data_IF_058546455369
#
_entry.id   IF_058546455369
#
_cell.length_a   1.000
_cell.length_b   1.000
_cell.length_c   1.000
_cell.angle_alpha   90.00
_cell.angle_beta   90.00
_cell.angle_gamma   90.00
#
_symmetry.space_group_name_H-M   'P 1'
#
loop_
_entity.id
_entity.type
_entity.pdbx_description
1 polymer ?
#
# COMPACT_ATOMS: atom_id res chain seq x y z
N UNK A 1 -11.99 -6.46 -13.27
CA UNK A 1 -11.08 -5.83 -12.62
C UNK A 1 -9.61 -6.00 -13.48
N UNK A 2 -8.59 -5.02 -13.56
CA UNK A 2 -7.55 -4.93 -14.49
C UNK A 2 -6.51 -4.51 -13.55
N UNK A 3 -5.37 -5.02 -13.14
CA UNK A 3 -4.52 -4.52 -12.24
C UNK A 3 -3.28 -4.00 -13.45
N UNK A 4 -2.79 -2.55 -13.62
CA UNK A 4 -1.59 -2.43 -14.53
C UNK A 4 -0.97 -1.46 -13.69
N UNK A 5 0.73 -1.63 -13.86
CA UNK A 5 1.10 -0.17 -13.56
C UNK A 5 0.43 0.86 -13.55
N UNK A 6 1.18 1.88 -13.04
CA UNK A 6 0.93 3.41 -12.87
C UNK A 6 1.49 4.26 -13.72
N UNK A 7 0.32 5.16 -14.70
CA UNK A 7 0.80 6.41 -15.56
C UNK A 7 0.83 7.67 -15.15
N UNK A 8 1.46 8.94 -15.53
CA UNK A 8 1.08 10.24 -15.90
C UNK A 8 -0.66 10.49 -15.62
N UNK A 9 -1.19 9.33 -16.52
CA UNK A 9 -2.82 9.76 -16.20
C UNK A 9 -3.51 9.50 -15.68
N UNK A 10 -2.93 8.35 -14.67
CA UNK A 10 -3.62 7.76 -13.26
C UNK A 10 -3.19 8.90 -11.85
N UNK A 11 -2.53 10.41 -12.55
CA UNK A 11 -1.86 11.07 -11.40
C UNK A 11 -3.79 11.67 -11.07
N UNK A 12 -4.74 12.26 -11.78
CA UNK A 12 -5.87 12.82 -10.49
C UNK A 12 -6.61 11.98 -10.40
N UNK A 13 -7.18 10.71 -10.70
CA UNK A 13 -7.64 9.16 -10.46
C UNK A 13 -7.36 8.97 -9.23
N UNK A 14 -5.91 9.02 -8.83
CA UNK A 14 -5.11 8.70 -7.80
C UNK A 14 -5.52 9.44 -6.74
N UNK A 15 -5.56 11.23 -6.94
CA UNK A 15 -5.74 11.73 -6.02
C UNK A 15 -7.11 11.88 -5.65
N UNK A 16 -7.79 11.81 -6.65
CA UNK A 16 -9.32 12.04 -5.91
C UNK A 16 -9.55 10.70 -5.12
N UNK A 17 -8.67 9.55 -5.40
CA UNK A 17 -9.15 8.33 -4.43
C UNK A 17 -8.41 8.51 -3.11
N UNK A 18 -7.37 8.90 -2.83
CA UNK A 18 -6.73 9.41 -1.70
C UNK A 18 -8.03 10.03 -0.55
N UNK A 19 -8.01 11.00 -1.17
CA UNK A 19 -9.30 11.85 -0.71
C UNK A 19 -10.62 11.52 -0.34
N UNK A 20 -10.49 10.18 -1.06
CA UNK A 20 -12.09 9.58 -0.51
C UNK A 20 -11.76 7.97 0.71
N UNK A 21 -10.08 8.26 1.56
CA UNK A 21 -9.86 7.26 2.22
C UNK A 21 -10.40 7.90 3.79
N UNK A 22 -11.40 7.02 4.60
CA UNK A 22 -11.48 7.73 5.80
C UNK A 22 -10.21 7.54 6.83
N UNK A 23 -9.57 6.51 6.60
CA UNK A 23 -8.42 6.59 8.09
C UNK A 23 -7.43 6.92 7.76
N UNK A 24 -7.19 7.94 6.97
CA UNK A 24 -5.87 9.12 6.78
C UNK A 24 -6.39 10.52 6.93
N UNK A 25 -5.12 10.53 7.90
CA UNK A 25 -5.28 12.38 8.04
C UNK A 25 -4.82 13.05 7.03
N UNK A 26 -5.14 14.43 7.03
CA UNK A 26 -5.04 15.35 6.23
C UNK A 26 -3.06 15.65 6.36
N UNK A 27 -2.09 15.02 6.65
CA UNK A 27 -0.57 14.91 6.64
C UNK A 27 -0.46 13.46 5.92
N UNK A 28 -1.33 12.49 6.08
CA UNK A 28 -0.90 11.24 5.75
C UNK A 28 -1.65 11.67 4.14
N UNK A 29 -2.53 12.24 3.88
CA UNK A 29 -2.93 12.01 2.59
C UNK A 29 -2.31 13.24 1.76
N UNK A 30 -1.57 13.98 2.24
CA UNK A 30 -0.66 15.01 1.65
C UNK A 30 0.67 14.26 1.35
N UNK A 31 1.37 13.63 2.33
CA UNK A 31 2.26 12.71 2.14
C UNK A 31 2.21 11.78 1.01
N UNK A 32 1.08 11.09 1.40
CA UNK A 32 0.46 10.00 0.17
C UNK A 32 0.67 10.87 -1.31
N UNK A 33 0.06 11.96 -1.64
CA UNK A 33 0.15 12.61 -2.98
C UNK A 33 1.48 12.90 -3.21
N UNK A 34 2.49 13.41 -2.82
CA UNK A 34 3.85 13.77 -3.09
C UNK A 34 4.35 12.24 -3.00
N UNK A 35 4.45 11.38 -2.32
CA UNK A 35 4.86 9.93 -2.82
C UNK A 35 4.43 9.11 -4.12
N UNK A 36 2.77 9.69 -4.44
CA UNK A 36 2.64 9.36 -6.11
C UNK A 36 3.09 9.98 -6.88
N UNK A 37 3.50 11.11 -6.92
CA UNK A 37 3.86 12.15 -7.34
C UNK A 37 5.27 11.56 -8.17
N UNK A 38 6.23 11.50 -6.52
CA UNK A 38 7.48 10.51 -7.34
C UNK A 38 7.03 9.31 -7.88
N UNK A 39 6.63 8.82 -7.75
CA UNK A 39 6.46 7.83 -8.13
C UNK A 39 6.04 7.61 -9.68
N UNK A 40 5.35 8.49 -9.88
CA UNK A 40 4.95 8.62 -11.76
C UNK A 40 5.86 9.36 -12.43
N UNK A 41 6.75 10.30 -11.54
CA UNK A 41 7.74 11.41 -12.27
C UNK A 41 8.68 10.37 -12.40
N UNK A 42 9.55 9.18 -11.91
CA UNK A 42 10.36 8.19 -12.16
C UNK A 42 10.17 7.52 -11.92
N UNK A 43 10.83 5.90 -12.35
CA UNK A 43 11.19 4.94 -11.86
C UNK A 43 12.39 4.90 -10.74
N UNK A 44 13.39 5.70 -11.16
CA UNK A 44 14.58 5.94 -10.07
C UNK A 44 14.30 6.35 -8.75
N UNK A 45 13.01 6.91 -8.55
CA UNK A 45 12.44 7.41 -7.18
C UNK A 45 12.50 6.19 -6.36
N UNK A 46 12.33 5.48 -6.64
CA UNK A 46 12.29 3.41 -6.13
C UNK A 46 10.45 3.40 -6.13
N UNK A 47 9.42 4.09 -6.08
CA UNK A 47 8.15 4.22 -5.57
C UNK A 47 7.26 3.69 -7.13
N UNK A 48 7.00 2.14 -6.93
CA UNK A 48 6.13 1.36 -7.42
C UNK A 48 5.13 1.43 -7.42
N UNK A 49 3.74 2.10 -8.51
CA UNK A 49 2.67 1.88 -7.82
C UNK A 49 1.66 1.21 -9.36
N UNK A 50 0.86 -0.02 -8.74
CA UNK A 50 -0.29 -0.74 -9.51
C UNK A 50 -1.35 0.11 -9.02
N UNK A 51 -2.18 0.12 -9.80
CA UNK A 51 -3.62 0.69 -9.90
C UNK A 51 -4.70 -0.50 -10.54
N UNK A 52 -5.64 -0.25 -9.54
CA UNK A 52 -7.22 -1.56 -10.11
C UNK A 52 -7.68 -0.53 -10.92
N UNK A 53 -8.42 -1.06 -12.20
CA UNK A 53 -9.11 -0.63 -12.64
C UNK A 53 -10.08 -0.99 -13.15
N UNK A 54 -11.79 -0.97 -13.13
CA UNK A 54 -12.82 -1.81 -13.37
C UNK A 54 -12.74 -1.42 -15.23
N UNK A 55 -12.11 -0.23 -15.57
CA UNK A 55 -12.44 -0.20 -17.19
C UNK A 55 -13.15 1.22 -17.62
N UNK A 56 -13.41 1.43 -16.06
CA UNK A 56 -14.07 3.17 -16.15
C UNK A 56 -12.81 3.91 -16.02
N UNK A 57 -13.31 5.64 -15.88
CA UNK A 57 -12.17 6.68 -15.99
C UNK A 57 -11.81 6.51 -14.04
N UNK A 58 -12.55 6.04 -12.99
CA UNK A 58 -11.98 5.57 -11.81
C UNK A 58 -11.42 5.01 -11.14
N UNK A 59 -10.50 4.92 -10.45
CA UNK A 59 -10.04 3.68 -9.66
C UNK A 59 -10.29 3.20 -8.66
N UNK A 60 -10.34 1.78 -9.09
CA UNK A 60 -11.13 0.96 -7.34
C UNK A 60 -10.18 0.75 -6.27
N UNK A 61 -8.97 1.25 -6.63
CA UNK A 61 -7.58 0.78 -5.82
C UNK A 61 -5.96 1.14 -6.20
N UNK A 62 -5.10 1.34 -4.96
CA UNK A 62 -3.80 1.21 -5.50
C UNK A 62 -2.80 0.36 -4.61
N UNK A 63 -1.66 0.52 -4.81
CA UNK A 63 -0.87 -0.23 -4.38
C UNK A 63 0.15 0.36 -4.26
N UNK A 64 1.08 1.05 -3.61
CA UNK A 64 2.72 1.45 -3.52
C UNK A 64 3.36 0.65 -2.69
N UNK A 65 4.52 0.51 -3.11
CA UNK A 65 5.77 -0.35 -2.59
C UNK A 65 7.04 0.09 -3.44
N UNK A 66 7.99 -0.33 -2.88
CA UNK A 66 9.29 0.09 -2.98
C UNK A 66 10.58 -0.64 -2.65
N UNK A 67 11.77 -0.91 -3.09
CA UNK A 67 12.97 -1.59 -2.87
C UNK A 67 13.47 -0.57 -1.72
N UNK A 68 13.88 -1.98 -0.42
CA UNK A 68 14.61 -1.45 0.86
C UNK A 68 15.75 -1.12 0.29
N UNK A 69 16.66 0.54 -0.09
CA UNK A 69 18.14 0.56 0.35
C UNK A 69 19.04 -0.41 0.80
N UNK A 70 19.90 -0.80 -0.22
CA UNK A 70 20.82 -1.95 1.02
C UNK A 70 20.35 -2.84 1.36
N UNK A 71 19.90 -3.49 0.67
CA UNK A 71 19.19 -5.18 0.77
C UNK A 71 18.86 -5.77 -0.58
N UNK A 72 19.22 -6.70 -0.45
CA UNK A 72 18.60 -7.36 -1.68
C UNK A 72 17.40 -8.31 -1.43
N UNK A 73 16.43 -7.55 -2.50
CA UNK A 73 14.92 -8.15 -2.62
C UNK A 73 13.98 -7.88 -1.51
N UNK A 74 14.51 -7.26 -0.47
CA UNK A 74 13.30 -6.88 0.60
C UNK A 74 12.74 -5.43 0.45
N UNK A 75 11.41 -5.23 0.40
CA UNK A 75 10.35 -4.46 0.08
C UNK A 75 9.74 -3.68 1.13
N UNK A 76 9.11 -2.74 1.20
CA UNK A 76 8.23 -1.87 1.78
C UNK A 76 6.68 -1.66 1.12
N UNK A 77 6.04 -2.36 1.59
CA UNK A 77 4.58 -1.56 0.79
C UNK A 77 4.60 -0.41 1.53
N UNK A 78 4.43 0.74 1.14
CA UNK A 78 4.16 2.04 2.10
C UNK A 78 2.51 2.64 2.00
N UNK A 79 2.05 1.84 1.04
CA UNK A 79 -0.09 1.79 1.36
C UNK A 79 -0.71 1.10 -0.16
N UNK A 80 -1.77 0.77 0.80
CA UNK A 80 -2.49 -0.05 0.21
C UNK A 80 -3.97 1.06 0.42
N UNK A 81 -4.49 0.60 -0.58
CA UNK A 81 -5.73 1.22 -0.67
C UNK A 81 -7.01 0.92 -1.78
N UNK A 82 -7.91 0.58 -1.41
CA UNK A 82 -9.26 0.74 -1.87
C UNK A 82 -10.36 2.03 -2.00
N UNK A 83 -11.29 2.11 -3.62
CA UNK A 83 -12.29 2.87 -3.29
C UNK A 83 -13.41 2.17 -2.10
N UNK A 84 -13.76 3.17 -1.31
CA UNK A 84 -15.22 2.96 -0.41
C UNK A 84 -16.25 1.91 -1.11
N UNK A 85 -16.70 1.89 -2.16
CA UNK A 85 -17.90 1.51 -2.81
C UNK A 85 -17.13 0.33 -3.84
N UNK A 86 -15.68 0.23 -3.91
CA UNK A 86 -15.17 -0.93 -4.12
C UNK A 86 -14.88 -1.78 -2.72
N UNK A 87 -14.73 -2.19 -2.02
CA UNK A 87 -14.42 -2.17 -0.01
C UNK A 87 -14.89 -3.76 -0.58
N UNK A 88 -14.59 -4.52 0.28
CA UNK A 88 -15.23 -6.13 0.86
C UNK A 88 -14.98 -6.86 -1.19
N UNK A 89 -14.43 -6.73 -1.98
CA UNK A 89 -14.78 -7.26 -3.23
C UNK A 89 -13.49 -8.27 -3.52
N UNK A 90 -12.55 -8.04 -2.55
CA UNK A 90 -11.34 -8.42 -3.32
C UNK A 90 -10.20 -8.00 -3.87
N UNK A 91 -10.57 -6.73 -3.79
CA UNK A 91 -9.43 -5.67 -4.94
C UNK A 91 -8.25 -5.78 -3.99
N UNK A 92 -8.33 -5.19 -2.89
CA UNK A 92 -6.73 -5.03 -2.22
C UNK A 92 -5.90 -6.04 -1.98
N UNK A 93 -6.53 -7.67 -2.42
CA UNK A 93 -6.24 -8.99 -2.23
C UNK A 93 -5.79 -9.26 -3.75
N UNK A 94 -6.41 -8.36 -4.87
CA UNK A 94 -6.08 -8.44 -5.63
C UNK A 94 -4.47 -7.71 -6.65
N UNK A 95 -4.38 -6.68 -5.71
CA UNK A 95 -3.29 -5.45 -5.86
C UNK A 95 -2.01 -6.36 -5.25
N UNK A 96 -2.23 -6.52 -3.55
CA UNK A 96 -1.58 -7.76 -2.61
C UNK A 96 -0.64 -8.80 -3.64
N UNK A 97 -1.70 -9.69 -4.03
CA UNK A 97 -0.80 -10.34 -4.86
C UNK A 97 -0.36 -9.87 -6.51
N UNK A 98 -0.81 -9.25 -6.92
CA UNK A 98 -0.21 -8.51 -8.44
C UNK A 98 1.17 -7.99 -8.20
N UNK A 99 1.25 -7.04 -6.89
CA UNK A 99 2.91 -6.98 -6.58
C UNK A 99 3.86 -7.65 -6.04
N UNK A 100 3.69 -9.02 -5.30
CA UNK A 100 3.70 -10.14 -4.83
C UNK A 100 4.37 -10.91 -5.71
N UNK A 101 3.49 -10.92 -7.37
CA UNK A 101 3.95 -11.70 -8.02
C UNK A 101 4.96 -10.91 -9.23
N UNK A 102 5.23 -9.52 -9.06
CA UNK A 102 6.03 -8.58 -9.85
C UNK A 102 7.60 -9.27 -9.47
N UNK A 103 7.26 -8.71 -7.81
CA UNK A 103 8.47 -9.18 -6.96
C UNK A 103 9.44 -10.58 -7.32
N UNK A 104 8.57 -11.57 -7.16
CA UNK A 104 9.13 -12.81 -7.69
C UNK A 104 9.49 -13.77 -6.42
N UNK A 105 9.88 -14.77 -6.69
CA UNK A 105 10.40 -15.38 -5.90
C UNK A 105 11.62 -14.94 -5.00
N UNK A 106 11.85 -15.29 -3.61
CA UNK A 106 12.88 -14.89 -2.75
C UNK A 106 12.85 -13.76 -2.12
N UNK A 107 12.28 -12.78 -2.54
CA UNK A 107 11.98 -11.02 -2.41
C UNK A 107 11.03 -11.45 -0.71
N UNK A 108 11.12 -10.52 0.13
CA UNK A 108 10.66 -10.37 1.42
C UNK A 108 9.72 -9.12 1.60
N UNK A 109 8.69 -8.95 1.55
CA UNK A 109 7.51 -7.37 1.60
C UNK A 109 7.49 -7.33 3.12
N UNK A 110 7.83 -6.09 3.87
CA UNK A 110 7.51 -5.56 5.07
C UNK A 110 6.25 -4.65 5.00
N UNK A 111 5.30 -4.77 6.02
CA UNK A 111 4.60 -3.77 6.20
C UNK A 111 4.08 -2.83 7.36
N UNK A 112 4.45 -1.74 7.66
CA UNK A 112 4.35 -1.29 9.03
C UNK A 112 2.96 -0.39 8.93
N UNK A 113 2.46 -0.81 10.01
CA UNK A 113 1.21 -0.11 10.63
C UNK A 113 0.86 -0.08 11.98
N UNK A 114 -0.01 0.62 12.55
CA UNK A 114 -0.35 1.37 14.17
C UNK A 114 -1.09 -0.01 14.49
N UNK A 115 -0.97 0.14 15.89
CA UNK A 115 -1.39 -0.91 16.84
C UNK A 115 -2.57 -0.87 17.20
N UNK A 116 -3.13 0.56 16.77
CA UNK A 116 -4.64 1.43 17.35
C UNK A 116 -5.71 0.07 17.13
N UNK A 117 -6.69 0.23 17.56
CA UNK A 117 -7.92 -0.45 17.02
C UNK A 117 -8.53 0.19 15.68
N UNK A 118 -8.36 1.33 15.64
CA UNK A 118 -8.53 2.02 14.18
C UNK A 118 -8.26 1.30 12.71
N UNK A 119 -6.74 0.52 12.86
CA UNK A 119 -5.85 -0.18 12.30
C UNK A 119 -5.89 -1.52 12.36
N UNK A 120 -7.16 -1.97 12.86
CA UNK A 120 -7.58 -3.44 13.30
C UNK A 120 -7.87 -4.29 11.83
N UNK A 121 -8.59 -3.59 11.10
CA UNK A 121 -9.07 -3.91 9.89
C UNK A 121 -7.87 -4.14 8.91
N UNK A 122 -7.16 -3.20 8.98
CA UNK A 122 -6.00 -3.31 7.83
C UNK A 122 -4.86 -4.82 8.45
N UNK A 123 -4.57 -4.68 9.63
CA UNK A 123 -3.87 -5.68 10.28
C UNK A 123 -4.57 -7.30 9.59
N UNK A 124 -6.20 -7.64 9.97
CA UNK A 124 -6.42 -8.70 9.84
C UNK A 124 -6.54 -8.88 8.06
N UNK A 125 -6.35 -7.44 7.51
CA UNK A 125 -6.45 -7.91 5.58
C UNK A 125 -4.63 -8.19 5.78
N UNK A 126 -3.82 -8.04 6.33
CA UNK A 126 -2.52 -8.66 6.64
C UNK A 126 -2.05 -9.98 6.30
N UNK A 127 -2.52 -10.39 7.67
CA UNK A 127 -2.84 -11.69 8.51
C UNK A 127 -3.64 -12.70 7.15
N UNK A 128 -4.75 -12.02 6.89
CA UNK A 128 -5.11 -13.52 5.93
C UNK A 128 -4.78 -13.28 4.29
N UNK A 129 -3.75 -12.10 4.14
CA UNK A 129 -2.73 -12.47 3.12
C UNK A 129 -1.70 -13.15 3.13
N UNK A 130 -1.56 -13.73 4.49
CA UNK A 130 -0.34 -14.76 5.18
C UNK A 130 0.76 -13.88 5.10
N UNK A 131 0.79 -12.35 5.76
CA UNK A 131 1.56 -11.74 6.44
C UNK A 131 1.56 -12.34 8.07
N UNK A 132 2.85 -12.27 8.64
CA UNK A 132 2.82 -12.17 10.08
C UNK A 132 3.60 -11.35 10.60
N UNK A 133 3.33 -11.11 12.22
CA UNK A 133 4.10 -9.77 12.74
C UNK A 133 5.51 -10.01 12.77
N UNK A 134 6.15 -9.64 12.48
CA UNK A 134 7.70 -9.66 12.53
C UNK A 134 8.50 -8.81 13.48
N UNK A 135 7.73 -7.57 13.91
CA UNK A 135 8.13 -6.91 14.98
C UNK A 135 6.98 -5.58 15.72
N UNK A 136 7.07 -5.58 17.34
CA UNK A 136 6.72 -4.62 17.61
C UNK A 136 7.49 -3.56 18.03
N UNK A 137 6.85 -2.13 17.64
CA UNK A 137 7.40 -1.16 18.54
C UNK A 137 6.86 -0.25 19.29
N UNK A 138 6.82 -0.48 20.79
CA UNK A 138 5.90 0.00 21.60
C UNK A 138 5.73 1.43 21.48
N UNK A 139 4.71 2.62 21.75
CA UNK A 139 4.60 3.64 21.68
C UNK A 139 5.10 4.62 20.50
N UNK A 140 5.42 3.93 18.89
CA UNK A 140 6.40 4.44 18.19
C UNK A 140 5.75 5.83 17.46
N UNK A 141 4.37 5.60 17.29
CA UNK A 141 3.63 6.84 16.37
C UNK A 141 3.57 7.90 17.54
N UNK A 142 3.02 7.46 18.66
CA UNK A 142 2.73 8.23 19.53
C UNK A 142 2.60 7.50 20.61
N UNK A 143 2.19 7.99 22.46
CA UNK A 143 2.00 7.42 23.49
C UNK A 143 0.53 6.57 23.06
N UNK A 144 0.36 5.37 23.19
CA UNK A 144 -0.51 4.55 23.06
C UNK A 144 -0.42 3.95 21.82
N UNK A 145 -0.22 4.04 20.45
CA UNK A 145 -0.02 3.84 19.51
C UNK A 145 1.51 3.27 18.90
N UNK A 146 1.47 1.65 19.22
CA UNK A 146 2.39 0.90 18.86
C UNK A 146 2.77 1.23 17.21
N UNK A 147 4.10 0.47 16.87
CA UNK A 147 4.41 0.03 15.04
C UNK A 147 4.27 -1.23 14.98
N UNK A 148 3.45 -1.76 14.28
CA UNK A 148 3.19 -3.57 14.08
C UNK A 148 3.96 -3.26 12.79
N UNK A 149 5.01 -4.06 12.71
CA UNK A 149 5.70 -4.47 11.44
C UNK A 149 5.14 -5.94 10.85
N UNK A 150 4.72 -5.97 9.75
CA UNK A 150 4.34 -7.30 9.15
C UNK A 150 5.19 -7.77 8.47
N UNK A 151 5.72 -9.20 7.91
CA UNK A 151 6.40 -9.50 6.78
C UNK A 151 5.62 -10.31 5.95
N UNK A 152 6.24 -10.69 4.98
CA UNK A 152 6.05 -12.15 4.44
C UNK A 152 7.08 -12.63 3.12
N UNK A 153 7.14 -13.66 3.25
CA UNK A 153 8.08 -14.02 2.36
C UNK A 153 7.41 -14.48 1.17
N UNK A 154 7.93 -14.57 -0.31
CA UNK A 154 7.18 -14.40 -1.62
C UNK A 154 7.99 -15.65 -2.40
#
# INVERSE_FOLDING_TARGET
>A
MIIRAADGNDRHPLFTLIETIDNFTPAEKELAREVIHDGLASAENGYHILVASDGGSSLAGFICYGEIPITVKRWDLYWIAVAPDMSRRGVGTLLMQAMEKRLGKGARVYVDTSGTSGYARARSFYERNGYQVACVFPDFYRAGDDKVVYSKDI
#
